data_IF_816287600725
#
_entry.id   IF_816287600725
#
_cell.length_a   1.000
_cell.length_b   1.000
_cell.length_c   1.000
_cell.angle_alpha   90.00
_cell.angle_beta   90.00
_cell.angle_gamma   90.00
#
_symmetry.space_group_name_H-M   'P 1'
#
loop_
_entity.id
_entity.type
_entity.pdbx_description
1 polymer ?
#
# COMPACT_ATOMS: atom_id res chain seq x y z
N UNK A 1 -3.10 -2.56 2.54
CA UNK A 1 -2.66 -2.48 1.10
C UNK A 1 -1.14 -1.78 1.08
N UNK A 2 -1.33 -0.71 1.21
CA UNK A 2 -0.28 0.54 1.10
C UNK A 2 0.11 0.39 2.71
N UNK A 3 0.39 -0.01 3.20
CA UNK A 3 1.14 -0.28 4.61
C UNK A 3 1.89 -1.96 4.88
N UNK A 4 0.91 -2.67 4.32
CA UNK A 4 1.45 -4.25 4.06
C UNK A 4 2.83 -4.29 3.89
N UNK A 5 3.39 -3.75 3.42
CA UNK A 5 4.66 -3.92 2.31
C UNK A 5 5.48 -3.78 3.32
N UNK A 6 4.99 -2.50 4.02
CA UNK A 6 6.28 -1.84 5.11
C UNK A 6 6.22 -2.63 6.40
N UNK A 7 4.97 -3.00 6.57
CA UNK A 7 4.81 -3.95 7.77
C UNK A 7 5.38 -5.11 7.98
N UNK A 8 5.37 -5.95 6.37
CA UNK A 8 5.92 -7.31 6.37
C UNK A 8 8.05 -7.03 6.57
N UNK A 9 8.24 -5.65 5.85
CA UNK A 9 9.67 -5.94 5.56
C UNK A 9 9.93 -5.21 7.47
N UNK A 10 9.31 -4.56 8.29
CA UNK A 10 9.59 -4.09 9.43
C UNK A 10 9.57 -5.47 10.57
N UNK A 11 8.31 -6.58 10.20
CA UNK A 11 8.53 -7.87 10.51
C UNK A 11 9.47 -9.07 10.03
N UNK A 12 10.43 -8.80 9.53
CA UNK A 12 11.54 -9.65 8.31
C UNK A 12 11.15 -10.54 7.80
N UNK A 13 9.43 -10.48 7.11
CA UNK A 13 8.77 -11.58 6.47
C UNK A 13 8.29 -11.31 5.18
N UNK A 14 10.20 -11.59 4.51
CA UNK A 14 10.42 -11.17 3.33
C UNK A 14 9.83 -12.08 2.22
N UNK A 15 10.14 -13.51 1.92
CA UNK A 15 9.45 -14.41 1.94
C UNK A 15 7.84 -14.38 1.61
N UNK A 16 7.11 -13.81 2.30
CA UNK A 16 5.83 -13.20 2.98
C UNK A 16 5.52 -12.26 1.69
N UNK A 17 6.01 -11.68 1.72
CA UNK A 17 6.05 -9.95 0.79
C UNK A 17 5.83 -10.41 -0.75
N UNK A 18 7.20 -11.16 -0.73
CA UNK A 18 7.28 -11.67 -2.22
C UNK A 18 6.11 -12.76 -2.87
N UNK A 19 5.29 -13.66 -2.06
CA UNK A 19 4.67 -14.35 -2.31
C UNK A 19 3.34 -13.99 -2.64
N UNK A 20 3.13 -12.59 -1.42
CA UNK A 20 1.88 -11.53 -1.56
C UNK A 20 2.01 -11.01 -3.55
N UNK A 21 3.14 -10.07 -3.33
CA UNK A 21 3.15 -9.76 -4.51
C UNK A 21 3.12 -10.83 -5.71
N UNK A 22 3.77 -11.74 -5.96
CA UNK A 22 3.50 -12.83 -6.76
C UNK A 22 2.18 -12.91 -7.62
N UNK A 23 1.49 -13.34 -6.22
CA UNK A 23 -0.06 -14.01 -5.96
C UNK A 23 -1.05 -12.70 -6.66
N UNK A 24 -0.89 -11.85 -6.02
CA UNK A 24 -1.74 -10.33 -6.38
C UNK A 24 -1.49 -9.49 -7.40
N UNK A 25 -0.07 -10.00 -8.18
CA UNK A 25 0.07 -8.86 -9.49
C UNK A 25 -0.63 -9.20 -10.61
N UNK A 26 -1.33 -10.02 -10.95
CA UNK A 26 -2.04 -10.08 -11.97
C UNK A 26 -3.17 -9.58 -11.82
N UNK A 27 -3.75 -9.53 -10.35
CA UNK A 27 -5.34 -9.26 -10.07
C UNK A 27 -5.11 -8.07 -9.75
N UNK A 28 -4.25 -7.29 -9.39
CA UNK A 28 -4.32 -6.09 -8.43
C UNK A 28 -2.96 -4.81 -9.31
N UNK A 29 -2.35 -5.15 -10.44
CA UNK A 29 -1.16 -4.33 -10.69
C UNK A 29 -0.85 -3.89 -9.83
N UNK A 30 0.20 -4.20 -9.09
CA UNK A 30 0.80 -3.87 -7.54
C UNK A 30 2.17 -2.98 -8.41
N UNK A 31 2.90 -3.56 -9.28
CA UNK A 31 4.16 -2.82 -9.75
C UNK A 31 3.78 -1.61 -10.41
N UNK A 32 2.29 -0.98 -10.41
CA UNK A 32 1.91 0.36 -10.67
C UNK A 32 1.82 1.10 -8.86
N UNK A 33 1.99 0.97 -7.92
CA UNK A 33 2.01 1.20 -7.15
C UNK A 33 3.56 1.92 -6.73
N UNK A 34 4.00 2.51 -5.70
CA UNK A 34 5.14 3.23 -5.54
C UNK A 34 5.74 2.40 -4.32
N UNK A 35 4.63 1.70 -3.29
CA UNK A 35 5.15 1.65 -2.25
C UNK A 35 5.48 -0.45 -2.57
N UNK A 36 4.65 -0.79 -3.73
CA UNK A 36 5.27 -2.55 -3.89
C UNK A 36 6.35 -2.40 -4.68
N UNK A 37 6.41 -1.40 -5.98
CA UNK A 37 7.83 -1.35 -6.46
C UNK A 37 9.06 -0.84 -5.86
N UNK A 38 9.08 0.15 -4.93
CA UNK A 38 10.42 -0.18 -4.00
C UNK A 38 10.52 -1.27 -2.71
N UNK A 39 9.65 -1.52 -2.03
CA UNK A 39 9.19 -2.78 -1.04
C UNK A 39 9.81 -4.10 -1.28
N UNK A 40 9.72 -4.93 -3.11
CA UNK A 40 9.65 -5.67 -3.17
C UNK A 40 11.49 -5.70 -3.66
N UNK A 41 11.74 -5.13 -4.31
CA UNK A 41 13.25 -5.28 -4.58
C UNK A 41 14.00 -5.24 -3.12
N UNK A 42 13.65 -4.06 -2.19
CA UNK A 42 13.84 -4.44 -1.35
C UNK A 42 14.03 -5.64 -0.01
N UNK A 43 13.09 -6.29 -0.21
CA UNK A 43 12.74 -7.24 0.48
C UNK A 43 13.66 -8.69 -0.36
N UNK A 44 14.27 -8.85 -1.42
CA UNK A 44 14.93 -9.48 -2.63
C UNK A 44 16.57 -9.40 -2.16
N UNK A 45 16.70 -7.98 -1.25
CA UNK A 45 17.78 -7.42 -1.26
C UNK A 45 18.08 -7.82 0.12
N UNK A 46 17.52 -7.72 1.08
CA UNK A 46 17.29 -8.19 2.44
C UNK A 46 17.72 -10.14 2.55
N UNK A 47 16.86 -10.76 2.09
CA UNK A 47 17.01 -11.92 1.55
C UNK A 47 18.17 -12.37 1.28
N UNK A 48 19.13 -12.06 0.12
CA UNK A 48 20.36 -11.63 -0.46
C UNK A 48 21.17 -11.50 0.43
N UNK A 49 21.09 -10.30 1.96
CA UNK A 49 22.03 -10.23 2.91
C UNK A 49 22.06 -11.20 4.01
N UNK A 50 20.90 -12.22 3.91
CA UNK A 50 20.54 -13.36 4.59
C UNK A 50 21.38 -14.86 4.50
N UNK A 51 21.09 -14.81 2.99
CA UNK A 51 21.23 -16.17 2.18
C UNK A 51 22.47 -16.24 1.76
N UNK A 52 23.27 -14.96 1.16
CA UNK A 52 24.23 -15.09 0.17
C UNK A 52 24.04 -15.63 -1.35
N UNK A 53 22.87 -15.61 -1.42
CA UNK A 53 22.42 -16.01 -3.01
C UNK A 53 22.32 -14.74 -4.06
N UNK A 54 24.02 -14.93 -5.01
CA UNK A 54 24.15 -13.85 -5.80
C UNK A 54 22.33 -13.73 -7.06
N UNK A 55 21.58 -14.95 -7.23
CA UNK A 55 20.94 -14.65 -7.91
C UNK A 55 19.31 -13.48 -7.20
N UNK A 56 19.66 -13.37 -5.92
CA UNK A 56 18.38 -12.92 -4.98
C UNK A 56 18.56 -11.38 -5.78
N UNK A 57 20.21 -11.27 -5.25
CA UNK A 57 20.60 -9.44 -5.76
C UNK A 57 20.33 -8.94 -7.51
N UNK A 58 20.52 -10.14 -8.32
CA UNK A 58 20.78 -9.77 -9.63
C UNK A 58 19.00 -9.40 -9.66
N UNK A 59 17.94 -10.19 -9.31
CA UNK A 59 16.92 -10.22 -9.06
C UNK A 59 16.11 -8.60 -8.36
N UNK A 60 16.93 -8.32 -7.20
CA UNK A 60 17.06 -7.12 -6.91
C UNK A 60 17.22 -6.02 -7.86
N UNK A 61 18.27 -5.74 -7.84
CA UNK A 61 19.01 -4.37 -9.20
C UNK A 61 18.03 -4.54 -10.44
N UNK A 62 17.87 -5.38 -10.85
CA UNK A 62 16.36 -5.46 -12.20
C UNK A 62 15.18 -4.58 -11.21
N UNK A 63 14.60 -5.27 -10.27
CA UNK A 63 13.54 -4.64 -10.01
C UNK A 63 13.51 -3.22 -9.81
N UNK A 64 14.39 -3.07 -8.54
CA UNK A 64 14.52 -1.51 -8.21
C UNK A 64 14.99 -0.53 -9.79
N UNK A 65 16.22 -0.83 -10.45
CA UNK A 65 16.17 -0.39 -11.65
C UNK A 65 14.83 -0.16 -12.31
N UNK A 66 14.11 -1.04 -12.67
CA UNK A 66 12.66 -0.62 -13.02
C UNK A 66 11.88 0.27 -12.55
N UNK A 67 11.57 0.25 -10.83
CA UNK A 67 11.05 1.17 -9.58
C UNK A 67 11.58 2.61 -10.41
N UNK A 68 12.75 2.68 -10.04
CA UNK A 68 13.53 4.12 -10.80
C UNK A 68 12.92 4.53 -12.02
N UNK A 69 12.97 3.62 -12.82
CA UNK A 69 12.31 4.24 -14.19
C UNK A 69 10.63 4.50 -14.01
N UNK A 70 10.14 3.80 -13.29
CA UNK A 70 8.72 3.86 -13.16
C UNK A 70 8.45 5.27 -12.82
N UNK A 71 9.00 5.44 -11.08
CA UNK A 71 8.59 6.45 -10.21
C UNK A 71 10.19 7.45 -9.60
N UNK A 72 10.29 7.97 -10.89
CA UNK A 72 12.01 8.42 -10.78
C UNK A 72 11.37 9.99 -9.26
N UNK A 73 10.72 10.45 -9.30
CA UNK A 73 10.65 11.09 -8.30
C UNK A 73 10.29 10.41 -6.69
N UNK A 74 10.02 9.59 -6.92
CA UNK A 74 9.89 8.63 -5.10
C UNK A 74 11.21 8.51 -4.54
N UNK A 75 12.33 8.15 -5.34
CA UNK A 75 13.30 8.14 -5.17
C UNK A 75 14.07 9.51 -4.49
N UNK A 76 13.50 10.65 -5.06
CA UNK A 76 14.13 12.11 -4.21
C UNK A 76 13.23 12.23 -3.19
N UNK A 77 11.86 12.09 -3.09
CA UNK A 77 11.59 11.96 -2.06
C UNK A 77 12.29 11.40 -0.56
N UNK A 78 12.33 9.93 -1.05
CA UNK A 78 12.93 9.32 -0.34
C UNK A 78 14.36 9.65 0.53
N UNK A 79 15.35 10.26 -0.55
CA UNK A 79 16.46 10.53 -0.07
C UNK A 79 16.13 11.98 0.74
N UNK A 80 15.49 12.88 0.22
CA UNK A 80 15.32 14.15 1.25
C UNK A 80 14.54 13.99 2.45
N UNK A 81 13.47 12.80 2.53
CA UNK A 81 12.89 12.28 4.29
C UNK A 81 14.67 11.53 4.75
N UNK A 82 15.37 10.80 4.35
CA UNK A 82 16.45 10.36 4.86
C UNK A 82 17.27 11.52 5.31
N UNK A 83 17.48 12.88 4.77
CA UNK A 83 17.99 13.38 4.70
C UNK A 83 19.59 13.21 4.50
N UNK A 84 19.62 12.34 2.99
CA UNK A 84 20.72 12.04 2.53
C UNK A 84 20.96 13.00 0.99
N UNK A 85 21.94 13.27 0.97
CA UNK A 85 22.25 14.28 -0.27
C UNK A 85 22.10 13.36 -1.57
N UNK A 86 21.26 14.01 -2.51
CA UNK A 86 21.70 13.03 -3.91
C UNK A 86 23.04 13.38 -4.58
N UNK A 87 23.34 12.93 -5.62
CA UNK A 87 24.28 12.82 -6.40
C UNK A 87 23.92 14.10 -7.66
N UNK A 88 24.76 14.58 -7.75
CA UNK A 88 24.88 16.04 -9.07
C UNK A 88 24.42 15.13 -10.49
N UNK A 89 24.45 13.97 -10.71
CA UNK A 89 24.05 13.61 -11.78
C UNK A 89 22.60 13.41 -11.61
N UNK A 90 22.58 12.68 -10.32
CA UNK A 90 20.81 12.49 -9.95
C UNK A 90 20.27 13.47 -9.96
N UNK A 91 20.55 15.23 -9.77
CA UNK A 91 19.48 16.27 -9.10
C UNK A 91 19.39 17.13 -10.63
N UNK A 92 20.66 16.66 -11.68
CA UNK A 92 20.85 17.49 -13.12
C UNK A 92 19.75 16.44 -13.74
N UNK A 93 18.80 15.62 -13.35
CA UNK A 93 18.35 15.01 -14.44
C UNK A 93 17.09 15.44 -14.61
N UNK A 94 16.43 15.99 -15.84
CA UNK A 94 15.10 16.75 -16.24
C UNK A 94 13.83 15.75 -15.73
N UNK A 95 14.30 14.07 -15.58
CA UNK A 95 13.01 13.35 -15.12
C UNK A 95 12.81 13.29 -13.10
N UNK A 96 14.08 13.28 -12.37
CA UNK A 96 14.47 13.38 -10.95
C UNK A 96 14.75 14.90 -10.29
N UNK A 97 13.95 15.70 -10.96
CA UNK A 97 14.16 16.94 -10.35
C UNK A 97 12.94 17.29 -9.28
N UNK A 98 12.91 18.40 -8.48
CA UNK A 98 11.67 18.92 -8.14
C UNK A 98 10.86 19.72 -8.72
N UNK A 99 10.86 20.18 -10.01
CA UNK A 99 10.28 20.94 -11.27
C UNK A 99 9.39 19.48 -11.87
N UNK A 100 10.03 18.48 -12.00
CA UNK A 100 9.35 17.24 -12.53
C UNK A 100 8.25 16.34 -11.37
N UNK A 101 8.60 16.23 -10.23
CA UNK A 101 7.63 16.27 -8.56
C UNK A 101 6.29 17.10 -8.89
N UNK A 102 6.75 18.12 -8.90
CA UNK A 102 5.37 19.18 -9.26
C UNK A 102 4.31 19.13 -10.30
N UNK A 103 5.05 18.66 -11.41
CA UNK A 103 4.33 18.11 -12.61
C UNK A 103 3.49 16.83 -12.23
N UNK A 104 3.90 15.78 -11.59
CA UNK A 104 3.14 14.92 -11.46
C UNK A 104 1.63 15.30 -10.72
N UNK A 105 0.38 14.56 -10.77
CA UNK A 105 -0.78 14.00 -10.43
C UNK A 105 -0.74 14.00 -9.07
N UNK A 106 -1.89 15.08 -8.28
CA UNK A 106 -1.98 14.69 -6.37
C UNK A 106 -1.76 13.60 -6.16
N UNK A 107 -2.48 12.24 -7.12
CA UNK A 107 -2.23 11.33 -6.32
C UNK A 107 -1.33 10.30 -6.38
N UNK A 108 -0.68 10.94 -7.37
CA UNK A 108 0.96 10.38 -6.84
C UNK A 108 1.81 10.94 -5.91
N UNK A 109 1.41 11.96 -5.75
CA UNK A 109 2.14 12.94 -4.42
C UNK A 109 2.10 12.20 -3.26
N UNK A 110 0.97 12.21 -3.26
CA UNK A 110 -0.01 11.73 -1.77
C UNK A 110 0.76 10.17 -1.85
N UNK A 111 0.47 9.20 -2.84
CA UNK A 111 1.11 8.14 -2.60
C UNK A 111 2.26 7.94 -1.79
N UNK A 112 3.13 8.53 -2.96
CA UNK A 112 4.67 8.65 -2.54
C UNK A 112 4.68 9.69 -1.25
N UNK A 113 4.54 10.63 -0.17
CA UNK A 113 4.50 11.09 0.41
C UNK A 113 4.09 9.77 1.98
N UNK A 114 2.88 8.97 1.71
CA UNK A 114 2.29 7.96 2.52
C UNK A 114 3.40 7.04 2.29
N UNK A 115 4.09 6.38 1.35
CA UNK A 115 4.93 5.44 1.66
C UNK A 115 6.46 5.97 2.38
N UNK A 116 6.88 6.78 2.14
CA UNK A 116 7.71 7.78 2.22
C UNK A 116 8.05 7.98 3.86
N UNK A 117 6.74 8.46 4.38
CA UNK A 117 6.59 8.62 5.89
C UNK A 117 6.93 7.14 5.94
N UNK A 118 6.17 6.12 5.75
CA UNK A 118 5.97 4.31 6.35
C UNK A 118 7.47 3.95 6.69
N UNK A 119 8.30 4.04 5.37
CA UNK A 119 9.45 3.57 4.78
C UNK A 119 10.76 4.19 5.37
N UNK A 120 11.29 5.55 5.41
CA UNK A 120 11.94 5.83 5.56
C UNK A 120 12.69 5.42 6.90
N UNK A 121 11.95 4.78 7.76
CA UNK A 121 13.05 4.19 8.75
C UNK A 121 13.72 2.64 8.18
N UNK A 122 13.20 2.12 7.23
CA UNK A 122 13.58 1.02 6.87
C UNK A 122 14.71 1.32 6.35
N UNK A 123 14.69 2.11 5.34
CA UNK A 123 15.98 2.30 3.93
C UNK A 123 17.53 3.24 5.33
N UNK A 124 17.14 3.71 6.25
CA UNK A 124 18.04 4.59 6.58
C UNK A 124 18.26 3.42 7.97
N UNK A 125 17.67 2.24 8.21
CA UNK A 125 18.23 1.37 8.97
C UNK A 125 20.06 0.73 8.66
N UNK A 126 20.24 0.49 7.45
CA UNK A 126 21.22 -0.14 7.19
C UNK A 126 21.95 0.56 6.30
N UNK A 127 23.27 0.74 6.38
CA UNK A 127 24.43 1.41 5.47
C UNK A 127 24.62 0.93 4.18
N UNK A 128 24.05 -0.64 4.31
CA UNK A 128 24.61 -1.52 2.81
C UNK A 128 23.54 -1.08 2.04
N UNK A 129 22.14 -0.71 2.28
CA UNK A 129 21.08 -0.71 1.74
C UNK A 129 21.31 0.72 0.85
N UNK A 130 21.78 1.58 1.53
CA UNK A 130 22.20 3.25 0.77
C UNK A 130 23.70 2.65 -0.08
N UNK A 131 24.34 2.11 0.15
CA UNK A 131 25.42 2.01 -0.99
C UNK A 131 25.10 1.08 -2.51
N UNK A 132 23.93 0.34 -1.72
CA UNK A 132 23.33 -0.56 -2.67
C UNK A 132 22.58 0.20 -3.79
N UNK A 133 21.99 1.08 -3.12
CA UNK A 133 21.01 1.88 -3.65
C UNK A 133 21.66 2.91 -4.86
N UNK A 134 22.96 3.70 -3.91
CA UNK A 134 23.87 4.61 -5.14
C UNK A 134 24.49 3.88 -6.22
N UNK A 135 25.04 2.46 -6.10
CA UNK A 135 25.34 1.81 -7.13
C UNK A 135 24.39 2.05 -8.54
N UNK A 136 22.91 1.12 -7.69
CA UNK A 136 21.69 1.14 -8.99
C UNK A 136 21.27 2.32 -9.18
N UNK A 137 21.57 3.56 -8.97
CA UNK A 137 21.08 4.67 -9.34
C UNK A 137 22.17 5.45 -9.93
N UNK A 138 23.10 5.25 -10.10
CA UNK A 138 24.14 5.82 -10.96
C UNK A 138 24.06 4.83 -12.16
N UNK A 139 24.19 3.72 -12.16
CA UNK A 139 23.62 2.90 -13.26
C UNK A 139 22.63 2.68 -14.07
N UNK A 140 21.31 3.05 -13.26
CA UNK A 140 20.31 3.48 -14.17
C UNK A 140 20.02 4.92 -14.49
N UNK A 141 20.57 5.86 -13.78
CA UNK A 141 20.46 7.40 -14.53
C UNK A 141 21.61 7.37 -15.66
N UNK A 142 22.46 6.36 -15.88
CA UNK A 142 23.60 6.12 -17.12
C UNK A 142 22.83 5.47 -18.13
N UNK A 143 21.67 4.95 -18.02
CA UNK A 143 20.69 4.00 -18.95
C UNK A 143 20.05 4.52 -19.82
N UNK A 144 19.26 5.87 -18.93
CA UNK A 144 17.85 6.50 -19.00
C UNK A 144 17.83 7.04 -20.70
N UNK A 145 19.26 7.13 -21.21
CA UNK A 145 18.97 7.85 -22.41
C UNK A 145 18.63 6.22 -23.52
N UNK A 146 19.05 5.11 -22.96
CA UNK A 146 19.06 3.99 -23.54
C UNK A 146 17.29 3.73 -23.57
N UNK A 147 16.68 3.70 -22.86
CA UNK A 147 15.12 3.59 -22.47
C UNK A 147 14.84 5.20 -22.86
N UNK A 148 15.48 5.97 -23.70
CA UNK A 148 14.45 7.56 -24.11
C UNK A 148 12.73 7.06 -24.44
N UNK A 149 12.71 6.11 -25.31
CA UNK A 149 11.31 5.40 -26.16
C UNK A 149 10.45 5.37 -25.19
N UNK A 150 10.58 4.52 -24.06
CA UNK A 150 9.82 4.45 -22.43
C UNK A 150 9.42 5.65 -22.69
N UNK A 151 10.78 6.57 -21.77
CA UNK A 151 10.81 7.72 -21.33
C UNK A 151 9.95 8.62 -22.09
N UNK A 152 10.05 8.78 -23.24
CA UNK A 152 9.42 9.70 -24.04
C UNK A 152 7.84 9.17 -23.95
N UNK A 153 7.78 8.08 -23.92
CA UNK A 153 6.09 7.71 -23.94
C UNK A 153 5.46 8.21 -22.49
N UNK A 154 6.58 8.47 -21.56
CA UNK A 154 5.95 9.24 -20.14
C UNK A 154 6.07 10.62 -20.58
N UNK A 155 6.89 10.96 -21.40
CA UNK A 155 6.59 12.74 -21.21
C UNK A 155 5.37 13.29 -22.58
N UNK A 156 5.62 12.25 -23.54
CA UNK A 156 3.93 12.27 -24.34
C UNK A 156 2.73 11.76 -23.43
N UNK A 157 2.88 11.32 -22.70
CA UNK A 157 1.40 11.22 -22.03
C UNK A 157 1.34 12.08 -21.22
N UNK A 158 1.83 13.56 -21.09
CA UNK A 158 1.55 14.36 -20.78
C UNK A 158 0.77 15.33 -21.58
N UNK A 159 0.41 15.20 -23.15
CA UNK A 159 -0.38 15.75 -24.25
C UNK A 159 -0.73 14.79 -25.12
N UNK A 160 -0.60 13.68 -25.20
CA UNK A 160 -1.51 12.48 -25.96
C UNK A 160 -1.83 10.80 -26.03
N UNK A 161 -2.43 10.50 -26.70
CA UNK A 161 -3.00 9.76 -25.98
C UNK A 161 -2.65 8.22 -27.09
N UNK A 162 -1.95 7.03 -26.52
CA UNK A 162 -2.06 5.57 -27.24
C UNK A 162 -2.07 4.61 -26.49
N UNK A 163 -2.77 3.90 -25.99
CA UNK A 163 -2.95 2.63 -25.58
C UNK A 163 -2.42 1.66 -24.55
N UNK A 164 -0.68 1.66 -24.77
CA UNK A 164 0.20 1.07 -23.45
C UNK A 164 0.53 2.10 -22.37
N UNK A 165 0.15 3.85 -23.33
CA UNK A 165 0.84 4.81 -21.87
C UNK A 165 -0.40 5.22 -21.68
N UNK A 166 -1.42 5.02 -20.63
CA UNK A 166 -2.07 5.83 -20.24
C UNK A 166 -2.90 5.86 -18.88
N UNK A 167 -2.30 4.71 -18.38
CA UNK A 167 -2.43 4.57 -16.82
C UNK A 167 -1.89 5.71 -16.30
N UNK A 168 -1.18 6.21 -15.80
CA UNK A 168 -0.93 7.82 -14.97
C UNK A 168 -1.93 8.68 -15.17
N UNK A 169 -2.51 9.20 -16.02
CA UNK A 169 -3.27 9.96 -16.63
C UNK A 169 -4.69 9.58 -16.14
N UNK A 170 -5.20 7.87 -16.53
CA UNK A 170 -6.68 7.80 -16.00
C UNK A 170 -6.66 6.99 -14.43
N UNK A 171 -5.71 6.50 -13.98
CA UNK A 171 -6.23 5.73 -12.69
C UNK A 171 -5.39 7.00 -11.77
N UNK A 172 -4.68 7.70 -12.16
CA UNK A 172 -4.46 8.82 -10.77
C UNK A 172 -4.68 10.50 -10.90
N UNK A 173 -5.99 10.18 -11.86
CA UNK A 173 -6.66 11.69 -11.77
C UNK A 173 -7.20 12.23 -10.51
N UNK A 174 -7.77 11.33 -9.56
CA UNK A 174 -8.22 11.84 -8.61
C UNK A 174 -7.91 11.05 -7.47
N UNK A 175 -8.32 11.36 -6.20
CA UNK A 175 -7.44 10.32 -5.26
C UNK A 175 -9.04 9.85 -4.57
N UNK A 176 -9.01 8.47 -4.77
CA UNK A 176 -9.92 8.18 -3.76
C UNK A 176 -9.86 8.60 -2.27
N UNK A 177 -11.32 8.50 -1.78
CA UNK A 177 -11.21 8.69 0.04
C UNK A 177 -10.90 7.94 0.79
N UNK A 178 -10.57 6.46 0.50
CA UNK A 178 -9.82 5.94 1.13
C UNK A 178 -8.31 5.92 1.67
N UNK A 179 -7.49 6.27 0.40
CA UNK A 179 -6.32 6.65 0.19
C UNK A 179 -6.11 8.32 1.37
N UNK A 180 -6.68 9.00 1.10
CA UNK A 180 -7.24 10.17 2.05
C UNK A 180 -7.26 10.16 3.17
N UNK A 181 -8.22 9.11 3.95
CA UNK A 181 -8.61 8.78 5.06
C UNK A 181 -7.32 7.88 5.44
N UNK A 182 -6.72 7.60 5.03
CA UNK A 182 -5.30 6.61 4.60
C UNK A 182 -3.64 7.76 5.26
N UNK A 183 -4.09 9.04 4.30
CA UNK A 183 -2.51 9.69 4.47
C UNK A 183 -2.72 10.19 5.75
N UNK A 184 -4.53 10.91 6.25
CA UNK A 184 -4.87 11.43 7.33
C UNK A 184 -4.17 10.78 8.27
N UNK A 185 -4.47 9.65 8.53
CA UNK A 185 -4.26 7.97 9.64
C UNK A 185 -2.26 8.72 9.95
N UNK A 186 -1.69 8.57 8.61
CA UNK A 186 -0.34 8.44 8.51
C UNK A 186 0.25 10.21 9.17
N UNK A 187 -1.09 11.24 9.19
CA UNK A 187 -0.33 12.88 9.17
C UNK A 187 0.52 12.91 8.22
N UNK A 188 0.00 12.67 6.94
CA UNK A 188 0.84 13.17 5.88
C UNK A 188 -0.12 13.89 5.20
N UNK A 189 -1.32 14.20 5.63
CA UNK A 189 -2.28 15.42 5.01
C UNK A 189 -2.69 15.80 6.67
N UNK A 190 -2.72 17.41 6.52
CA UNK A 190 -3.85 18.20 7.76
C UNK A 190 -4.84 18.11 7.28
N UNK A 191 -6.32 18.35 7.72
CA UNK A 191 -7.40 18.41 7.51
C UNK A 191 -7.63 19.41 8.40
N UNK A 192 -8.17 20.47 7.69
CA UNK A 192 -8.93 21.66 8.49
C UNK A 192 -10.43 21.63 8.18
N UNK A 193 -10.28 21.20 7.49
CA UNK A 193 -12.16 21.25 6.94
C UNK A 193 -12.89 19.05 7.41
N UNK A 194 -11.91 18.01 7.63
CA UNK A 194 -12.15 17.09 7.66
C UNK A 194 -13.06 16.83 8.92
N UNK A 195 -14.17 16.55 9.17
CA UNK A 195 -15.07 16.48 9.95
C UNK A 195 -15.15 14.47 9.87
N UNK A 196 -14.56 14.13 10.62
CA UNK A 196 -14.21 13.05 11.02
C UNK A 196 -14.98 12.01 11.94
N UNK A 197 -16.54 12.42 11.49
CA UNK A 197 -17.69 12.02 12.47
C UNK A 197 -18.58 11.63 11.31
N UNK A 198 -18.49 10.65 10.53
CA UNK A 198 -18.92 9.76 9.86
C UNK A 198 -18.69 8.43 10.98
N UNK A 199 -19.48 8.24 11.49
CA UNK A 199 -19.28 7.15 12.70
C UNK A 199 -20.13 5.95 11.75
N UNK A 200 -20.67 6.23 11.01
CA UNK A 200 -21.83 4.96 10.34
C UNK A 200 -21.14 4.19 9.60
N UNK A 201 -21.43 2.97 9.96
CA UNK A 201 -20.87 1.79 9.21
C UNK A 201 -20.94 1.90 7.78
N UNK A 202 -20.07 1.11 7.17
CA UNK A 202 -20.28 1.59 5.72
C UNK A 202 -21.89 1.26 4.91
N UNK A 203 -22.46 1.57 4.05
CA UNK A 203 -23.46 1.58 4.13
C UNK A 203 -24.03 0.16 3.92
N UNK A 204 -23.27 -0.77 3.05
CA UNK A 204 -22.90 -2.23 2.80
C UNK A 204 -22.41 -3.10 3.58
N UNK A 205 -22.37 -2.82 5.35
CA UNK A 205 -21.81 -3.64 6.39
C UNK A 205 -22.83 -4.22 6.68
N UNK A 206 -22.59 -5.55 6.27
CA UNK A 206 -23.17 -7.35 6.37
C UNK A 206 -23.20 -7.17 8.50
N UNK A 207 -24.21 -6.86 8.94
CA UNK A 207 -23.88 -7.32 10.63
C UNK A 207 -24.04 -8.68 10.44
N UNK A 208 -22.68 -9.10 11.21
CA UNK A 208 -23.09 -10.83 11.55
C UNK A 208 -23.34 -10.86 12.94
N UNK A 209 -23.71 -9.51 13.91
CA UNK A 209 -24.34 -9.84 14.96
C UNK A 209 -25.71 -9.74 15.00
N UNK A 210 -26.56 -11.24 14.78
CA UNK A 210 -27.98 -10.82 15.35
C UNK A 210 -28.22 -9.92 16.54
N UNK A 211 -28.51 -8.97 16.33
CA UNK A 211 -29.06 -7.60 17.46
C UNK A 211 -29.73 -9.08 18.31
N UNK A 212 -29.53 -9.11 19.97
CA UNK A 212 -30.35 -9.81 20.32
C UNK A 212 -31.30 -9.08 20.88
N UNK A 213 -32.50 -9.54 20.92
CA UNK A 213 -34.07 -8.85 21.02
C UNK A 213 -33.59 -8.36 22.48
N UNK A 214 -34.14 -6.86 22.95
CA UNK A 214 -33.99 -6.01 23.68
C UNK A 214 -34.31 -6.80 24.67
N UNK A 215 -34.42 -7.93 26.40
CA UNK A 215 -34.55 -8.63 27.15
C UNK A 215 -35.39 -7.10 27.57
N UNK A 216 -36.55 -7.30 28.54
CA UNK A 216 -37.41 -6.75 29.13
C UNK A 216 -37.00 -5.81 30.12
N UNK A 217 -36.76 -4.63 30.03
CA UNK A 217 -36.16 -3.63 30.70
C UNK A 217 -36.73 -3.82 32.10
N UNK A 218 -36.63 -3.77 33.09
CA UNK A 218 -37.08 -4.02 34.81
C UNK A 218 -37.37 -2.81 34.99
N UNK A 219 -38.71 -3.13 35.31
CA UNK A 219 -39.52 -1.63 35.83
C UNK A 219 -39.03 -1.18 37.35
N UNK A 220 -38.34 -1.57 37.90
CA UNK A 220 -37.43 -0.68 38.87
C UNK A 220 -35.93 -1.18 39.25
N UNK A 221 -35.16 -0.07 39.93
CA UNK A 221 -34.15 0.30 39.92
C UNK A 221 -33.09 -0.67 40.64
N UNK A 222 -34.23 -1.17 42.00
CA UNK A 222 -33.68 -1.76 42.47
C UNK A 222 -33.23 -3.71 41.75
N UNK A 223 -34.27 -3.66 40.62
CA UNK A 223 -34.86 -5.07 40.23
C UNK A 223 -33.75 -5.11 39.11
N UNK A 224 -33.15 -4.19 38.36
CA UNK A 224 -31.99 -4.02 37.40
C UNK A 224 -30.69 -3.99 37.93
N UNK A 225 -30.50 -3.96 39.67
CA UNK A 225 -29.36 -3.91 40.17
C UNK A 225 -29.12 -5.20 40.11
N UNK A 226 -30.09 -6.17 40.93
CA UNK A 226 -29.89 -7.10 41.64
C UNK A 226 -29.84 -8.11 40.08
N UNK A 227 -30.74 -7.93 39.01
CA UNK A 227 -30.56 -8.21 37.75
C UNK A 227 -28.99 -8.54 37.28
N UNK A 228 -27.91 -7.28 37.51
CA UNK A 228 -26.68 -7.01 37.18
C UNK A 228 -25.89 -7.20 38.13
N UNK A 229 -26.38 -8.30 39.58
CA UNK A 229 -25.44 -8.30 40.19
C UNK A 229 -25.61 -10.23 40.41
N UNK A 230 -26.55 -10.88 39.78
CA UNK A 230 -27.18 -12.15 38.95
C UNK A 230 -27.87 -12.04 37.84
N UNK A 231 -26.97 -12.52 36.98
CA UNK A 231 -27.24 -13.01 35.70
C UNK A 231 -28.27 -13.99 35.54
N UNK A 232 -29.42 -13.94 34.82
CA UNK A 232 -29.86 -15.52 34.56
C UNK A 232 -29.44 -15.75 33.80
N UNK A 233 -28.72 -16.96 33.51
CA UNK A 233 -27.78 -17.59 32.18
C UNK A 233 -28.81 -18.49 31.36
N UNK A 234 -30.35 -18.49 31.87
CA UNK A 234 -31.31 -19.87 31.33
C UNK A 234 -31.75 -19.35 29.64
N UNK A 235 -30.94 -18.54 29.40
CA UNK A 235 -31.02 -18.53 27.73
C UNK A 235 -30.03 -18.12 26.67
N UNK A 236 -28.49 -19.10 27.03
CA UNK A 236 -27.80 -19.34 26.12
C UNK A 236 -28.26 -20.67 25.30
N UNK A 237 -29.12 -20.18 24.52
CA UNK A 237 -29.42 -20.91 23.31
C UNK A 237 -27.97 -21.18 22.34
N UNK A 238 -27.14 -21.69 22.71
CA UNK A 238 -25.88 -22.32 22.12
C UNK A 238 -26.17 -22.69 20.67
N UNK A 239 -26.31 -21.87 19.66
CA UNK A 239 -26.65 -22.44 18.61
C UNK A 239 -24.80 -23.32 17.99
N UNK A 240 -24.72 -24.45 19.32
CA UNK A 240 -23.85 -25.16 18.34
C UNK A 240 -24.19 -25.35 16.83
N UNK A 241 -23.61 -25.08 15.55
CA UNK A 241 -23.42 -25.61 14.67
C UNK A 241 -23.98 -26.51 13.64
N UNK A 242 -25.05 -25.46 13.08
CA UNK A 242 -25.94 -26.54 11.97
C UNK A 242 -25.32 -25.77 10.62
N UNK A 243 -24.20 -27.10 10.26
CA UNK A 243 -23.89 -27.10 9.47
C UNK A 243 -24.61 -27.27 8.09
N UNK A 244 -25.45 -26.99 7.48
CA UNK A 244 -26.02 -27.42 6.26
C UNK A 244 -25.06 -27.06 5.35
N UNK A 245 -24.37 -28.30 5.18
CA UNK A 245 -24.70 -29.19 3.64
C UNK A 245 -25.37 -28.60 2.57
N UNK A 246 -25.14 -27.94 1.81
CA UNK A 246 -26.05 -28.05 0.59
C UNK A 246 -25.29 -28.90 -0.46
N UNK A 247 -25.83 -30.45 -0.18
CA UNK A 247 -25.84 -31.57 -0.93
C UNK A 247 -27.22 -31.68 -1.56
N UNK A 248 -27.44 -31.21 -2.69
CA UNK A 248 -27.66 -31.97 -3.95
C UNK A 248 -29.62 -32.08 -3.99
N UNK A 249 -29.62 -31.89 -4.98
CA UNK A 249 -30.71 -32.33 -6.06
C UNK A 249 -31.97 -31.77 -6.18
N UNK A 250 -32.80 -31.88 -6.73
CA UNK A 250 -33.92 -31.80 -7.50
C UNK A 250 -35.02 -31.40 -7.08
N UNK A 251 -35.48 -30.23 -8.37
CA UNK A 251 -36.92 -30.83 -9.44
C UNK A 251 -38.07 -30.32 -8.79
N UNK A 252 -38.46 -29.19 -9.60
CA UNK A 252 -39.65 -28.73 -10.22
C UNK A 252 -41.17 -28.11 -9.59
N UNK A 253 -41.43 -27.62 -10.48
CA UNK A 253 -42.94 -26.85 -10.68
C UNK A 253 -42.69 -25.69 -9.46
N UNK A 254 -43.07 -24.34 -9.94
CA UNK A 254 -44.17 -23.82 -10.86
C UNK A 254 -43.99 -22.69 -11.18
#
# INVERSE_FOLDING_TARGET
MLTIDTVALKAREYNYLIRLYNTLQASKNLDRLPNFAYSVPLAYFFLFCESGNAGDKEVADFMISSAIRHFPTVLLKLLDAMNVQPDLTVENNKYMSALAHERESEGIKLLTAIYVKLASSIWLKDPSILSWLEGVTLATVSSFNNFKEELADWEKLQVFVVFLDSWRKTCYVGIPRNIERHAYLWEVTRNAEWILSDPAPPYNSRMMYARMASTPQPDSFFSGLLHSVWPNYDQVNVGLINSYRNSSDDIAHR
#
